data_IF_408897810005
#
_entry.id   IF_408897810005
#
_cell.length_a   1.000
_cell.length_b   1.000
_cell.length_c   1.000
_cell.angle_alpha   90.00
_cell.angle_beta   90.00
_cell.angle_gamma   90.00
#
_symmetry.space_group_name_H-M   'P 1'
#
loop_
_entity.id
_entity.type
_entity.pdbx_description
1 polymer ?
#
# COMPACT_ATOMS: atom_id res chain seq x y z
N UNK A 1 -20.77 -10.07 -27.16
CA UNK A 1 -20.83 -8.86 -26.53
C UNK A 1 -21.61 -7.40 -27.54
N UNK A 2 -22.34 -6.95 -27.27
CA UNK A 2 -22.17 -5.11 -27.65
C UNK A 2 -21.05 -4.56 -27.59
N UNK A 3 -20.73 -4.29 -28.90
CA UNK A 3 -19.36 -2.84 -28.27
C UNK A 3 -20.09 -1.75 -27.89
N UNK A 4 -19.38 -1.14 -26.74
CA UNK A 4 -19.81 -0.24 -25.71
C UNK A 4 -19.99 0.79 -26.78
N UNK A 5 -21.46 1.25 -27.02
CA UNK A 5 -22.11 2.44 -27.75
C UNK A 5 -21.07 3.90 -27.48
N UNK A 6 -19.98 3.99 -26.28
CA UNK A 6 -19.14 5.13 -26.33
C UNK A 6 -17.69 5.21 -26.23
N UNK A 7 -17.26 4.81 -27.09
CA UNK A 7 -15.78 5.16 -27.23
C UNK A 7 -15.86 6.26 -26.40
N UNK A 8 -14.58 5.60 -25.54
CA UNK A 8 -13.54 6.86 -24.82
C UNK A 8 -12.22 6.92 -25.36
N UNK A 9 -12.18 8.05 -25.53
CA UNK A 9 -10.62 8.16 -25.73
C UNK A 9 -9.91 8.90 -25.30
N UNK A 10 -8.56 8.66 -25.09
CA UNK A 10 -8.00 9.41 -23.94
C UNK A 10 -7.96 11.48 -23.82
N UNK A 11 -8.70 11.84 -25.24
CA UNK A 11 -8.77 13.26 -25.59
C UNK A 11 -10.23 14.08 -24.25
N UNK A 12 -10.81 13.12 -24.07
CA UNK A 12 -11.76 13.37 -23.48
C UNK A 12 -11.75 13.61 -22.21
N UNK A 13 -10.39 13.11 -21.01
CA UNK A 13 -10.19 13.73 -20.07
C UNK A 13 -9.39 15.03 -19.70
N UNK A 14 -9.14 15.32 -20.42
CA UNK A 14 -7.46 16.98 -21.18
C UNK A 14 -6.55 16.35 -20.94
N UNK A 15 -5.61 17.34 -20.90
CA UNK A 15 -3.95 17.09 -21.43
C UNK A 15 -3.32 16.67 -19.91
N UNK A 16 -4.11 17.16 -18.83
CA UNK A 16 -3.56 16.65 -17.57
C UNK A 16 -4.11 15.43 -16.99
N UNK A 17 -4.65 14.88 -17.41
CA UNK A 17 -5.14 13.70 -17.02
C UNK A 17 -4.03 12.59 -16.47
N UNK A 18 -3.94 11.89 -15.42
CA UNK A 18 -2.97 11.10 -15.34
C UNK A 18 -3.45 9.95 -15.53
N UNK A 19 -2.91 8.78 -16.08
CA UNK A 19 -2.86 7.37 -17.08
C UNK A 19 -2.20 6.81 -16.16
N UNK A 20 -2.08 5.96 -15.23
CA UNK A 20 -0.99 5.13 -14.74
C UNK A 20 -1.80 3.10 -14.39
N UNK A 21 -1.02 2.36 -13.91
CA UNK A 21 -0.32 1.23 -13.26
C UNK A 21 -0.40 1.26 -11.88
N UNK A 22 -0.72 0.49 -11.61
CA UNK A 22 -0.13 -0.02 -9.45
C UNK A 22 -0.43 -1.22 -9.30
N UNK A 23 1.15 -1.27 -8.74
CA UNK A 23 1.47 -2.54 -7.98
C UNK A 23 1.64 -2.12 -6.56
N UNK A 24 1.79 -3.13 -5.63
CA UNK A 24 2.42 -3.48 -4.09
C UNK A 24 3.00 -4.51 -3.86
N UNK A 25 4.17 -4.03 -2.79
CA UNK A 25 5.73 -4.77 -2.90
C UNK A 25 5.09 -6.00 -2.43
N UNK A 26 4.50 -6.48 -1.64
CA UNK A 26 4.45 -7.78 -1.24
C UNK A 26 3.80 -8.51 -2.40
N UNK A 27 2.84 -8.08 -2.80
CA UNK A 27 1.87 -8.77 -4.27
C UNK A 27 3.04 -8.94 -5.52
N UNK A 28 3.94 -7.72 -5.85
CA UNK A 28 5.27 -7.83 -7.02
C UNK A 28 6.33 -8.26 -6.60
N UNK A 29 7.20 -7.80 -5.53
CA UNK A 29 8.58 -7.60 -5.45
C UNK A 29 9.13 -9.60 -5.50
N UNK A 30 8.88 -10.18 -4.34
CA UNK A 30 9.26 -10.75 -3.96
C UNK A 30 10.37 -11.02 -3.57
N UNK A 31 11.93 -11.71 -3.60
CA UNK A 31 12.92 -11.85 -3.23
C UNK A 31 12.90 -11.54 -1.01
N UNK A 32 11.76 -12.23 -0.93
CA UNK A 32 11.11 -12.02 0.31
C UNK A 32 12.34 -12.06 1.88
N UNK A 33 13.32 -12.51 1.83
CA UNK A 33 14.73 -12.87 2.17
C UNK A 33 15.69 -12.00 1.46
N UNK A 34 15.80 -11.47 0.16
CA UNK A 34 17.23 -11.25 -0.25
C UNK A 34 17.43 -9.89 0.37
N UNK A 35 18.45 -9.67 0.44
CA UNK A 35 19.38 -7.99 1.05
C UNK A 35 19.12 -7.28 1.79
N UNK A 36 18.77 -8.19 3.39
CA UNK A 36 18.59 -8.05 4.77
C UNK A 36 17.28 -7.41 4.40
N UNK A 37 16.02 -7.99 3.86
CA UNK A 37 14.59 -7.61 4.04
C UNK A 37 14.74 -8.64 5.12
N UNK A 38 13.71 -7.79 5.96
CA UNK A 38 12.74 -8.69 7.39
C UNK A 38 11.24 -9.35 6.76
N UNK A 39 11.29 -10.29 7.69
CA UNK A 39 9.98 -10.65 6.86
C UNK A 39 9.03 -10.43 7.29
N UNK A 40 7.35 -9.53 6.86
CA UNK A 40 6.34 -9.42 6.88
C UNK A 40 5.26 -10.10 7.87
N UNK A 41 3.96 -9.39 8.34
CA UNK A 41 2.91 -10.19 8.47
C UNK A 41 2.20 -11.56 7.41
N UNK A 42 2.63 -11.27 6.38
CA UNK A 42 1.82 -11.59 5.18
C UNK A 42 3.05 -12.31 5.07
N UNK A 43 4.65 -12.74 4.63
CA UNK A 43 5.13 -13.91 4.46
C UNK A 43 5.06 -15.22 5.90
N UNK A 44 4.47 -14.77 6.93
CA UNK A 44 4.65 -15.51 8.07
C UNK A 44 3.12 -16.09 7.69
N UNK A 45 1.70 -15.00 7.56
CA UNK A 45 0.39 -15.78 7.86
C UNK A 45 0.67 -16.61 6.07
N UNK A 46 1.23 -16.54 5.15
CA UNK A 46 0.92 -17.30 3.97
C UNK A 46 1.50 -18.52 4.21
N UNK A 47 2.33 -18.70 5.33
CA UNK A 47 2.70 -19.72 5.72
C UNK A 47 1.66 -21.10 6.40
N UNK A 48 0.83 -20.46 6.76
CA UNK A 48 -0.38 -21.03 7.50
C UNK A 48 -1.00 -22.01 6.57
N UNK A 49 -1.39 -23.40 6.81
CA UNK A 49 -2.17 -24.42 6.21
C UNK A 49 -3.41 -23.62 6.17
N UNK A 50 -3.97 -23.84 4.63
CA UNK A 50 -5.50 -23.43 4.06
C UNK A 50 -5.84 -22.49 4.26
N UNK A 51 -4.93 -21.16 4.48
CA UNK A 51 -5.39 -19.68 4.51
C UNK A 51 -5.12 -19.31 2.96
N UNK A 52 -3.86 -19.52 2.05
CA UNK A 52 -4.06 -19.38 1.30
C UNK A 52 -4.94 -20.23 0.00
N UNK A 53 -5.56 -19.80 -0.89
CA UNK A 53 -5.83 -20.86 -2.22
C UNK A 53 -4.96 -20.98 -3.19
N UNK A 54 -4.68 -22.50 -2.88
CA UNK A 54 -3.37 -23.08 -3.76
C UNK A 54 -1.98 -22.97 -3.02
N UNK A 55 -2.02 -22.15 -1.69
CA UNK A 55 -0.53 -22.50 -1.01
C UNK A 55 0.13 -21.67 -1.41
N UNK A 56 0.02 -20.56 -2.65
CA UNK A 56 1.16 -19.32 -2.89
C UNK A 56 1.71 -18.80 -1.67
N UNK A 57 3.03 -18.39 -2.33
CA UNK A 57 3.92 -17.61 -0.95
C UNK A 57 4.43 -16.62 -1.52
N UNK A 58 4.24 -14.94 -0.96
CA UNK A 58 4.87 -13.80 -1.28
C UNK A 58 6.76 -13.90 -1.92
N UNK A 59 7.20 -15.41 -1.84
CA UNK A 59 8.24 -15.19 -1.87
C UNK A 59 9.00 -14.99 -3.36
N UNK A 60 8.64 -15.18 -4.08
CA UNK A 60 8.72 -14.75 -5.29
C UNK A 60 8.04 -13.76 -6.26
N UNK A 61 6.76 -14.08 -6.00
CA UNK A 61 5.39 -13.56 -6.87
C UNK A 61 5.69 -13.51 -8.45
N UNK A 62 5.97 -11.88 -8.76
CA UNK A 62 5.93 -11.57 -9.81
C UNK A 62 7.50 -11.27 -10.58
N UNK A 63 8.39 -11.55 -9.70
CA UNK A 63 9.98 -11.40 -9.52
C UNK A 63 10.21 -9.27 -9.43
N UNK A 64 9.29 -8.78 -9.50
CA UNK A 64 9.64 -7.47 -9.76
C UNK A 64 10.81 -6.82 -8.84
N UNK A 65 11.48 -7.41 -7.84
CA UNK A 65 12.16 -7.01 -7.35
C UNK A 65 13.74 -6.72 -8.33
N UNK A 66 13.58 -8.04 -9.22
CA UNK A 66 14.78 -8.28 -9.98
C UNK A 66 14.87 -7.21 -10.96
N UNK A 67 13.33 -7.57 -11.53
CA UNK A 67 12.83 -6.78 -13.26
C UNK A 67 12.22 -5.83 -13.00
N UNK A 68 12.15 -5.17 -12.12
CA UNK A 68 11.46 -3.19 -12.72
C UNK A 68 11.69 -2.71 -13.56
N UNK A 69 13.26 -2.92 -14.28
CA UNK A 69 13.49 -2.46 -15.11
C UNK A 69 12.49 -2.61 -16.53
N UNK A 70 12.72 -3.77 -16.43
CA UNK A 70 11.47 -4.64 -17.85
C UNK A 70 10.00 -4.28 -17.60
N UNK A 71 9.51 -4.48 -16.76
CA UNK A 71 7.83 -4.02 -16.50
C UNK A 71 7.86 -2.56 -16.15
N UNK A 72 8.98 -1.43 -16.03
CA UNK A 72 8.58 -0.41 -16.41
C UNK A 72 8.75 0.24 -18.08
N UNK A 73 9.78 -0.47 -18.85
CA UNK A 73 9.56 -0.34 -19.73
C UNK A 73 8.37 -0.95 -20.93
N UNK A 74 7.75 -1.90 -20.15
CA UNK A 74 5.93 -2.24 -20.07
C UNK A 74 5.10 -1.11 -20.32
N UNK A 75 5.15 -0.34 -18.85
CA UNK A 75 4.40 0.22 -18.53
C UNK A 75 4.28 1.65 -19.69
N UNK A 76 5.68 1.92 -19.83
CA UNK A 76 5.69 3.05 -20.57
C UNK A 76 5.23 2.70 -22.20
N UNK A 77 5.88 1.46 -22.73
CA UNK A 77 4.97 0.81 -23.96
C UNK A 77 3.68 1.08 -24.20
N UNK A 78 2.70 0.39 -23.05
CA UNK A 78 1.61 0.95 -22.82
C UNK A 78 0.88 2.55 -23.16
N UNK A 79 1.78 3.31 -22.90
CA UNK A 79 1.75 4.74 -23.20
C UNK A 79 0.93 5.62 -22.03
N UNK A 80 1.55 4.56 -20.86
CA UNK A 80 1.12 5.23 -19.10
C UNK A 80 2.20 6.15 -18.81
N UNK A 81 1.73 7.65 -17.95
CA UNK A 81 2.73 8.24 -17.68
C UNK A 81 2.60 8.39 -15.76
N UNK A 82 2.11 8.01 -15.64
CA UNK A 82 2.25 7.19 -14.32
C UNK A 82 2.25 5.99 -13.32
N UNK A 83 3.14 5.71 -12.74
CA UNK A 83 3.36 4.71 -11.91
C UNK A 83 3.34 4.76 -10.11
N UNK A 84 2.16 3.76 -9.91
CA UNK A 84 2.27 3.58 -8.41
C UNK A 84 2.67 2.32 -7.39
N UNK A 85 3.71 2.88 -7.10
CA UNK A 85 4.36 1.01 -6.07
C UNK A 85 3.60 1.74 -4.65
N UNK A 86 4.27 0.72 -4.13
CA UNK A 86 3.99 0.66 -2.53
C UNK A 86 5.86 0.33 -1.87
N UNK A 87 6.51 0.92 -1.19
CA UNK A 87 7.25 0.70 -0.05
C UNK A 87 6.81 -0.55 0.89
N UNK A 88 7.97 -1.52 0.94
CA UNK A 88 7.89 -2.85 1.79
C UNK A 88 8.65 -2.26 2.98
N UNK A 89 8.09 -1.80 3.92
CA UNK A 89 8.77 -1.25 5.49
C UNK A 89 9.44 -2.45 5.68
N UNK A 90 9.46 -3.67 5.75
CA UNK A 90 9.88 -4.70 6.37
C UNK A 90 11.45 -5.16 5.49
N UNK A 91 11.36 -4.20 4.03
CA UNK A 91 12.60 -4.11 3.53
C UNK A 91 13.47 -2.93 3.81
N UNK A 92 12.94 -1.89 4.40
CA UNK A 92 13.45 -0.73 4.61
C UNK A 92 14.02 -0.36 6.24
N UNK A 93 13.24 -1.67 7.16
CA UNK A 93 13.13 -1.46 8.55
C UNK A 93 13.05 -2.84 9.13
N UNK A 94 13.88 -3.68 8.45
CA UNK A 94 13.67 -5.16 8.96
C UNK A 94 13.15 -5.69 10.21
N UNK A 95 13.58 -5.18 11.10
CA UNK A 95 13.00 -4.89 12.63
C UNK A 95 11.63 -4.11 12.50
N UNK A 96 11.47 -3.46 11.59
CA UNK A 96 10.17 -2.56 11.87
C UNK A 96 10.37 -1.18 12.08
N UNK A 97 11.57 -1.32 13.55
CA UNK A 97 12.08 -0.07 13.77
C UNK A 97 13.64 -0.31 13.89
N UNK A 98 14.54 0.94 14.23
CA UNK A 98 15.98 0.85 14.70
C UNK A 98 16.58 0.76 13.17
N UNK A 99 17.63 -0.44 12.80
CA UNK A 99 18.27 -0.41 11.58
C UNK A 99 17.75 0.08 10.65
N UNK A 100 18.23 0.64 9.79
CA UNK A 100 17.77 1.11 8.58
C UNK A 100 18.63 -0.23 7.14
N UNK A 101 18.04 -0.44 6.46
CA UNK A 101 18.47 -1.32 5.58
C UNK A 101 18.54 -1.14 4.35
N UNK A 102 19.93 -0.61 4.04
CA UNK A 102 20.52 0.18 3.37
C UNK A 102 20.16 -0.68 1.74
N UNK A 103 20.76 -2.14 1.73
CA UNK A 103 19.91 -2.49 0.34
C UNK A 103 18.98 -2.11 -0.32
N UNK A 104 17.90 -2.18 1.06
CA UNK A 104 16.39 -1.84 0.71
C UNK A 104 16.37 -0.72 0.07
N UNK A 105 16.84 0.77 0.82
CA UNK A 105 17.04 1.93 0.00
C UNK A 105 17.47 2.21 -1.26
N UNK A 106 18.30 1.23 -1.23
CA UNK A 106 19.20 1.33 -2.76
C UNK A 106 18.40 0.73 -3.71
N UNK A 107 17.28 -0.24 -3.44
CA UNK A 107 16.80 -0.71 -4.59
C UNK A 107 15.29 0.43 -4.76
N UNK A 108 14.99 1.10 -3.68
CA UNK A 108 13.72 2.36 -3.65
C UNK A 108 14.60 3.21 -4.82
N UNK A 109 15.41 3.35 -4.32
CA UNK A 109 16.44 4.64 -5.33
C UNK A 109 16.03 4.27 -6.78
N UNK A 110 17.09 3.08 -6.94
CA UNK A 110 17.00 2.54 -8.41
C UNK A 110 15.48 2.48 -9.24
N UNK A 111 14.58 1.85 -8.30
CA UNK A 111 13.38 2.03 -8.71
C UNK A 111 12.32 3.72 -9.40
N UNK A 112 12.89 4.96 -8.26
CA UNK A 112 12.14 5.90 -8.46
C UNK A 112 13.13 6.30 -9.83
N UNK A 113 14.69 6.54 -9.77
CA UNK A 113 14.91 7.02 -10.92
C UNK A 113 14.79 6.22 -12.30
N UNK A 114 14.38 5.24 -11.90
CA UNK A 114 14.16 4.32 -13.53
C UNK A 114 12.69 4.93 -14.17
N UNK A 115 11.89 5.41 -12.78
CA UNK A 115 10.66 5.69 -12.95
C UNK A 115 10.66 7.21 -13.95
N UNK A 116 11.77 8.45 -13.27
CA UNK A 116 11.77 9.21 -13.78
C UNK A 116 12.78 9.24 -15.06
N UNK A 117 13.29 8.18 -15.42
CA UNK A 117 14.28 8.31 -16.53
C UNK A 117 13.07 7.84 -17.63
N UNK A 118 12.03 7.32 -17.68
CA UNK A 118 10.99 6.88 -18.46
C UNK A 118 10.13 8.15 -18.42
N UNK A 119 9.96 9.11 -17.53
CA UNK A 119 9.07 10.15 -17.64
C UNK A 119 7.46 9.67 -16.98
N UNK A 120 7.67 8.45 -16.18
CA UNK A 120 6.83 8.02 -15.44
C UNK A 120 7.15 9.02 -14.17
N UNK A 121 6.22 9.48 -13.85
CA UNK A 121 5.27 10.12 -12.45
C UNK A 121 5.60 9.26 -11.19
N UNK A 122 6.51 8.99 -10.64
CA UNK A 122 6.13 7.93 -9.25
C UNK A 122 4.72 8.07 -8.34
N UNK A 123 3.92 7.42 -7.68
CA UNK A 123 2.88 7.45 -6.53
C UNK A 123 3.48 6.88 -5.77
N UNK A 124 3.98 7.32 -4.79
CA UNK A 124 4.42 6.34 -3.59
C UNK A 124 3.64 5.76 -2.83
N UNK A 125 3.18 4.40 -2.24
CA UNK A 125 2.21 4.11 -0.91
C UNK A 125 2.99 3.80 0.14
N UNK A 126 2.89 4.95 1.06
CA UNK A 126 3.76 4.41 2.44
C UNK A 126 3.71 3.10 3.19
N UNK A 127 2.21 2.19 2.93
CA UNK A 127 1.74 0.95 3.84
C UNK A 127 0.60 0.29 2.75
N UNK A 128 0.74 -0.74 1.99
CA UNK A 128 -0.02 -1.38 1.70
C UNK A 128 -0.06 -2.79 1.80
N UNK A 129 0.00 -2.85 3.25
CA UNK A 129 -0.80 -4.05 4.54
C UNK A 129 0.68 -5.35 4.96
N UNK A 130 2.08 -5.02 4.41
CA UNK A 130 2.73 -5.94 4.92
C UNK A 130 3.89 -5.16 5.82
N UNK A 131 3.03 -5.23 6.90
CA UNK A 131 3.78 -4.66 8.78
C UNK A 131 4.81 -5.45 8.55
N UNK A 132 6.11 -5.47 9.10
CA UNK A 132 7.29 -5.96 9.52
C UNK A 132 6.53 -6.82 10.76
N UNK A 133 7.06 -8.15 10.77
CA UNK A 133 6.73 -8.92 11.51
C UNK A 133 6.79 -8.80 13.08
N UNK A 134 8.04 -8.28 13.27
CA UNK A 134 8.65 -8.13 14.62
C UNK A 134 7.92 -7.10 15.13
N UNK A 135 6.98 -5.88 14.36
CA UNK A 135 5.84 -5.20 15.40
C UNK A 135 4.71 -5.63 15.12
N UNK A 136 4.51 -6.86 14.34
CA UNK A 136 2.93 -7.97 14.68
C UNK A 136 3.08 -8.48 15.86
N UNK A 137 4.36 -8.72 16.69
CA UNK A 137 4.82 -9.58 17.56
C UNK A 137 4.27 -8.49 18.58
N UNK A 138 4.27 -7.37 18.74
CA UNK A 138 3.87 -6.27 19.57
C UNK A 138 2.82 -5.63 19.46
N UNK A 139 1.80 -6.41 18.64
CA UNK A 139 0.55 -6.22 18.38
C UNK A 139 0.23 -5.28 17.47
N UNK A 140 1.28 -5.44 16.42
CA UNK A 140 0.70 -4.79 15.15
C UNK A 140 -0.09 -3.46 15.50
N UNK A 141 -0.92 -2.86 14.28
CA UNK A 141 -2.28 -2.30 14.21
C UNK A 141 -2.72 -2.05 15.60
N UNK A 142 -3.16 -2.81 16.16
CA UNK A 142 -3.60 -2.94 17.63
C UNK A 142 -2.56 -1.94 18.69
N UNK A 143 -1.36 -1.84 18.54
CA UNK A 143 -0.37 -1.56 19.45
C UNK A 143 -0.32 0.42 19.94
N UNK A 144 -0.29 0.26 21.12
CA UNK A 144 -0.28 1.59 21.59
C UNK A 144 0.87 2.81 20.73
N UNK A 145 1.90 1.82 20.37
CA UNK A 145 3.22 1.80 19.59
C UNK A 145 3.29 2.92 18.57
N UNK A 146 1.87 2.34 18.13
CA UNK A 146 1.75 1.91 16.61
C UNK A 146 2.04 3.67 15.52
N UNK A 147 1.73 4.75 16.13
CA UNK A 147 2.01 5.93 15.61
C UNK A 147 3.98 6.18 15.52
N UNK A 148 4.12 6.34 16.85
CA UNK A 148 5.74 6.08 17.11
C UNK A 148 6.69 5.35 15.58
N UNK A 149 6.11 4.01 15.49
CA UNK A 149 6.93 3.27 14.66
C UNK A 149 6.34 3.95 13.28
N UNK A 150 4.86 3.69 13.01
CA UNK A 150 4.97 4.60 11.74
C UNK A 150 5.53 5.72 11.01
N UNK A 151 5.07 7.07 12.31
CA UNK A 151 6.00 8.47 11.95
C UNK A 151 7.52 8.20 11.91
N UNK A 152 8.18 7.41 12.89
CA UNK A 152 9.50 6.90 12.47
C UNK A 152 10.19 6.38 10.89
N UNK A 153 9.28 5.38 10.46
CA UNK A 153 9.11 5.45 8.92
C UNK A 153 8.78 6.03 7.73
N UNK A 154 7.55 6.83 8.34
CA UNK A 154 7.30 7.67 6.81
C UNK A 154 8.48 8.75 7.20
N UNK A 155 8.58 9.31 8.04
CA UNK A 155 10.12 10.17 8.34
C UNK A 155 11.31 9.74 7.62
N UNK A 156 11.32 8.63 7.66
CA UNK A 156 12.78 7.62 7.45
C UNK A 156 12.45 7.98 5.24
N UNK A 157 11.31 7.43 5.05
CA UNK A 157 10.75 7.73 3.44
C UNK A 157 11.15 8.77 3.04
N UNK A 158 10.29 10.39 3.50
CA UNK A 158 10.43 11.33 3.26
C UNK A 158 11.85 11.65 3.36
N UNK A 159 12.75 11.69 4.13
CA UNK A 159 14.14 11.76 3.81
C UNK A 159 14.48 11.59 2.97
N UNK A 160 14.85 10.17 2.98
CA UNK A 160 15.33 9.21 1.62
C UNK A 160 14.96 10.01 0.25
N UNK A 161 13.85 10.26 -0.06
CA UNK A 161 12.80 10.25 -1.43
C UNK A 161 12.00 11.57 -1.54
N UNK A 162 11.65 12.06 -0.96
CA UNK A 162 11.30 13.41 -0.94
C UNK A 162 12.14 14.48 -1.88
N UNK A 163 13.13 14.13 -2.34
CA UNK A 163 13.50 15.29 -2.99
C UNK A 163 13.36 14.54 -4.64
N UNK A 164 13.31 13.36 -4.79
CA UNK A 164 12.32 12.90 -5.84
C UNK A 164 10.67 12.46 -6.12
N UNK A 165 10.63 12.52 -5.25
CA UNK A 165 8.71 11.78 -5.13
C UNK A 165 7.65 12.71 -4.56
N UNK A 166 6.95 13.65 -5.36
CA UNK A 166 5.91 14.41 -4.69
C UNK A 166 4.22 13.95 -4.52
N UNK A 167 4.10 13.09 -5.16
CA UNK A 167 2.88 11.99 -5.01
C UNK A 167 2.90 11.28 -3.78
N UNK A 168 2.13 11.64 -2.46
CA UNK A 168 2.33 10.09 -1.34
C UNK A 168 0.69 9.81 -1.25
N UNK A 169 0.60 8.70 -0.94
CA UNK A 169 -0.20 7.89 -0.31
C UNK A 169 -0.39 7.44 0.59
N UNK A 170 -0.40 7.90 1.92
CA UNK A 170 -0.13 7.68 3.51
C UNK A 170 -0.57 6.13 3.61
N UNK A 171 -1.81 5.58 3.38
CA UNK A 171 -2.53 4.44 3.87
C UNK A 171 -3.03 3.55 2.39
N UNK A 172 -2.89 2.53 1.71
CA UNK A 172 -3.78 1.83 0.95
C UNK A 172 -4.64 1.15 2.33
N UNK A 173 -6.58 1.27 1.71
CA UNK A 173 -7.21 0.42 2.23
C UNK A 173 -7.41 0.37 3.48
N UNK A 174 -7.19 1.48 4.42
CA UNK A 174 -7.22 1.40 5.58
C UNK A 174 -8.35 0.25 6.41
N UNK A 175 -9.67 0.36 6.31
CA UNK A 175 -10.98 -0.33 6.48
C UNK A 175 -10.40 -1.77 6.00
N UNK A 176 -9.89 -2.22 4.70
CA UNK A 176 -9.96 -3.61 4.40
C UNK A 176 -9.02 -3.88 5.10
N UNK A 177 -7.33 -3.61 5.69
CA UNK A 177 -6.56 -4.69 6.00
C UNK A 177 -7.03 -4.37 7.82
N UNK A 178 -7.39 -3.24 8.39
CA UNK A 178 -7.85 -3.20 9.85
C UNK A 178 -8.99 -4.90 9.66
N UNK A 179 -10.24 -4.23 8.89
CA UNK A 179 -11.45 -5.42 9.16
C UNK A 179 -11.31 -7.14 8.95
N UNK A 180 -10.44 -7.44 7.47
CA UNK A 180 -10.05 -8.62 6.73
C UNK A 180 -8.95 -9.06 8.07
N UNK A 181 -7.87 -8.20 8.28
CA UNK A 181 -6.73 -8.35 9.53
C UNK A 181 -7.26 -8.78 10.59
N UNK A 182 -7.96 -7.90 11.30
CA UNK A 182 -8.09 -8.06 12.93
C UNK A 182 -9.97 -7.96 12.87
N UNK A 183 -10.67 -8.26 12.65
CA UNK A 183 -12.12 -8.19 12.73
C UNK A 183 -12.20 -9.72 11.70
N UNK A 184 -12.23 -10.28 11.03
CA UNK A 184 -12.64 -11.18 10.22
C UNK A 184 -11.56 -12.06 9.83
N UNK A 185 -11.13 -12.25 10.40
CA UNK A 185 -9.59 -12.94 10.35
C UNK A 185 -8.96 -13.72 8.72
N UNK A 186 -9.38 -12.99 7.67
CA UNK A 186 -9.29 -13.62 6.15
C UNK A 186 -8.02 -13.20 5.64
N UNK A 187 -7.29 -11.49 6.09
CA UNK A 187 -5.88 -11.46 5.65
C UNK A 187 -5.04 -11.91 7.04
N UNK A 188 -3.79 -11.09 6.91
CA UNK A 188 -2.86 -11.20 7.88
C UNK A 188 -3.28 -10.01 8.68
N UNK A 189 -2.79 -10.24 10.15
CA UNK A 189 -2.66 -11.56 10.20
C UNK A 189 -3.60 -12.51 11.19
N UNK A 190 -4.82 -12.69 10.37
CA UNK A 190 -5.57 -13.25 10.93
C UNK A 190 -6.34 -13.43 12.08
N UNK A 191 -6.52 -12.14 13.18
CA UNK A 191 -7.27 -11.89 13.84
C UNK A 191 -8.19 -12.06 13.89
N UNK A 192 -9.07 -12.38 14.97
CA UNK A 192 -11.01 -12.31 14.63
C UNK A 192 -11.70 -11.20 16.00
N UNK A 193 -10.90 -10.37 16.31
CA UNK A 193 -10.61 -9.77 18.01
C UNK A 193 -11.39 -7.89 17.81
N UNK A 194 -12.71 -8.00 18.35
CA UNK A 194 -13.02 -6.54 17.73
C UNK A 194 -12.84 -5.62 18.74
N UNK A 195 -12.05 -5.78 20.16
CA UNK A 195 -11.76 -4.64 20.47
C UNK A 195 -9.81 -4.18 19.82
N UNK A 196 -9.68 -5.18 19.09
CA UNK A 196 -8.59 -5.46 18.54
C UNK A 196 -8.21 -4.79 17.00
N UNK A 197 -9.40 -4.67 16.35
CA UNK A 197 -10.12 -3.96 15.35
C UNK A 197 -10.25 -2.57 15.36
N UNK A 198 -11.19 -2.07 16.75
CA UNK A 198 -11.31 -0.77 17.06
C UNK A 198 -10.14 -0.05 17.20
N UNK A 199 -8.63 -0.81 17.58
CA UNK A 199 -7.39 -0.04 17.96
C UNK A 199 -6.81 0.00 16.76
N UNK A 200 -6.91 -1.18 15.75
CA UNK A 200 -6.20 -0.89 14.60
C UNK A 200 -7.20 -0.08 13.62
N UNK A 201 -8.12 0.73 13.71
CA UNK A 201 -8.85 1.08 12.73
C UNK A 201 -9.08 2.69 13.47
N UNK A 202 -8.64 2.88 14.87
CA UNK A 202 -7.94 4.22 15.36
C UNK A 202 -6.75 4.44 15.06
N UNK A 203 -5.72 3.22 15.40
CA UNK A 203 -4.60 4.08 14.85
C UNK A 203 -4.62 4.09 13.24
N UNK A 204 -4.87 3.59 12.37
CA UNK A 204 -5.33 3.92 10.88
C UNK A 204 -5.79 5.06 10.81
N UNK A 205 -6.47 5.39 11.80
CA UNK A 205 -6.83 7.02 11.11
C UNK A 205 -5.88 7.81 11.78
N UNK A 206 -5.38 7.95 12.81
CA UNK A 206 -4.14 8.43 13.09
C UNK A 206 -2.80 8.85 12.47
N UNK A 207 -2.46 7.34 12.48
CA UNK A 207 -1.05 6.77 11.15
C UNK A 207 -1.83 8.11 9.83
N UNK A 208 -3.00 8.39 9.49
CA UNK A 208 -2.95 8.99 8.34
C UNK A 208 -2.90 9.95 8.32
N UNK A 209 -3.09 10.47 9.54
CA UNK A 209 -3.36 12.52 10.01
C UNK A 209 -1.80 12.37 10.17
N UNK A 210 -1.23 11.97 10.93
CA UNK A 210 -0.08 12.38 11.29
C UNK A 210 1.10 11.93 10.41
N UNK A 211 0.72 10.66 9.55
CA UNK A 211 2.06 10.63 8.33
C UNK A 211 1.64 11.75 7.80
N UNK A 212 0.12 12.31 6.74
CA UNK A 212 0.46 13.04 6.01
C UNK A 212 0.36 14.34 6.81
N UNK A 213 1.25 15.05 8.36
CA UNK A 213 1.14 16.19 8.46
C UNK A 213 3.23 15.84 8.37
N UNK A 214 3.90 15.01 8.82
CA UNK A 214 4.98 14.20 8.85
C UNK A 214 5.56 14.70 7.15
N UNK A 215 4.78 14.33 5.75
CA UNK A 215 5.49 14.36 4.56
C UNK A 215 4.90 15.76 4.09
N UNK A 216 4.03 16.51 4.42
CA UNK A 216 3.78 17.98 4.31
C UNK A 216 4.88 18.87 5.09
N UNK A 217 5.54 18.06 6.29
CA UNK A 217 6.57 19.13 6.60
C UNK A 217 8.13 18.84 5.74
N UNK A 218 8.45 17.59 5.69
CA UNK A 218 9.66 17.16 4.71
C UNK A 218 9.90 17.43 3.29
N UNK A 219 8.17 17.44 2.74
CA UNK A 219 8.47 17.57 1.60
C UNK A 219 8.04 18.17 0.99
N UNK A 220 8.76 19.29 0.44
CA UNK A 220 7.99 20.90 -0.09
C UNK A 220 7.31 20.43 -1.35
N UNK A 221 6.41 21.08 -1.86
CA UNK A 221 5.26 21.06 -2.76
C UNK A 221 4.79 19.09 -2.60
N UNK A 222 4.68 18.80 -1.54
CA UNK A 222 3.83 17.30 -1.50
C UNK A 222 2.61 17.45 -2.03
N UNK A 223 2.06 16.51 -3.23
CA UNK A 223 0.46 16.19 -3.16
C UNK A 223 0.52 15.14 -2.07
N UNK A 224 -0.10 14.80 -1.12
CA UNK A 224 -0.68 14.10 0.06
C UNK A 224 -2.63 13.54 0.26
N UNK A 225 -2.29 12.17 0.46
CA UNK A 225 -3.59 11.36 0.65
C UNK A 225 -3.38 10.27 0.48
N UNK A 226 -4.84 9.49 0.61
CA UNK A 226 -4.88 8.15 1.67
C UNK A 226 -6.15 7.37 0.34
N UNK A 227 -5.15 6.16 0.18
CA UNK A 227 -6.53 5.39 -0.82
C UNK A 227 -7.36 4.53 0.17
N UNK A 228 -8.67 4.76 -0.37
CA UNK A 228 -10.11 3.94 0.41
C UNK A 228 -10.54 2.75 -1.18
N UNK A 229 -10.95 1.87 -0.36
CA UNK A 229 -11.96 0.79 -1.34
C UNK A 229 -13.12 1.50 -0.53
N UNK A 230 -13.71 1.94 -1.37
CA UNK A 230 -15.06 1.83 -1.66
C UNK A 230 -15.94 1.36 -2.59
N UNK A 231 -17.13 0.87 -2.15
CA UNK A 231 -18.25 0.27 -3.25
C UNK A 231 -19.59 0.96 -3.25
N UNK A 232 -20.03 1.15 -3.73
CA UNK A 232 -21.29 1.73 -4.55
C UNK A 232 -22.27 1.13 -3.40
N UNK A 233 -22.55 1.62 -1.98
CA UNK A 233 -23.87 0.93 -1.67
C UNK A 233 -25.09 1.01 -2.17
N UNK A 234 -26.07 0.19 -2.68
CA UNK A 234 -27.48 0.67 -3.00
C UNK A 234 -28.53 0.02 -1.79
N UNK A 235 -29.78 0.37 -1.68
CA UNK A 235 -30.43 -0.12 -1.34
C UNK A 235 -31.32 -1.18 -2.15
N UNK A 236 -31.32 -2.17 -1.14
CA UNK A 236 -32.17 -3.66 -1.51
C UNK A 236 -33.46 -3.25 -2.38
N UNK A 237 -34.45 -2.49 -2.03
CA UNK A 237 -35.47 -1.78 -2.54
C UNK A 237 -35.96 -0.60 -1.82
N UNK A 238 -36.79 0.37 -2.58
CA UNK A 238 -37.27 1.89 -2.09
C UNK A 238 -37.81 1.61 -1.15
N UNK A 239 -38.07 0.69 -0.38
CA UNK A 239 -38.40 0.50 1.49
C UNK A 239 -37.25 2.10 1.79
N UNK A 240 -38.20 2.51 2.95
CA UNK A 240 -37.29 3.56 3.74
C UNK A 240 -36.12 2.42 4.91
N UNK A 241 -36.60 1.50 5.06
CA UNK A 241 -35.90 0.76 5.86
C UNK A 241 -34.51 0.15 5.33
N UNK A 242 -34.76 -0.07 3.75
CA UNK A 242 -33.35 -0.60 2.90
C UNK A 242 -32.66 0.65 2.97
N UNK A 243 -33.15 1.87 2.50
CA UNK A 243 -32.72 3.23 2.65
C UNK A 243 -31.53 3.26 3.35
N UNK A 244 -32.69 3.19 4.71
CA UNK A 244 -31.64 3.63 5.68
C UNK A 244 -30.67 2.55 6.57
N UNK A 245 -30.73 1.70 5.83
CA UNK A 245 -29.79 0.10 6.13
C UNK A 245 -28.59 0.30 5.26
N UNK A 246 -28.99 1.04 4.06
CA UNK A 246 -27.64 1.38 2.97
C UNK A 246 -26.92 2.49 3.25
N UNK A 247 -27.47 3.87 3.60
CA UNK A 247 -26.91 5.07 4.55
C UNK A 247 -26.08 4.45 5.77
N UNK A 248 -26.44 3.47 6.73
CA UNK A 248 -25.50 3.09 7.70
C UNK A 248 -24.11 2.46 7.40
N UNK A 249 -23.96 1.64 6.14
CA UNK A 249 -23.27 1.09 5.67
C UNK A 249 -21.95 1.80 4.51
N UNK A 250 -22.76 2.79 4.25
CA UNK A 250 -21.83 3.79 3.73
C UNK A 250 -21.09 4.46 4.77
#
# INVERSE_FOLDING_TARGET
MMPYKNQLHAKDFGENFAWGVAISAIQNEGAHLADGKGLSNWDVFARRTGKIKGGAKPSTTTDFYYRFKDDLILVKALGFNTFRFSIAWSRILPEGTGRVNKAGIAFYHRLIDECLLLGLTPYITLYHWDLPYELEKEGGWASHQMQKWFGRYVKLCTDEFGHKVKNWIILNEPMGFTSLGYMLGKHAPGKTNLNAFMLAIHNAALCTADGGRIVRAEVPKAHIGTCFSCSEVLPYTDSNEDILAAKRAD
#
